data_IF_770937871240
#
_entry.id   IF_770937871240
#
_cell.length_a   1.000
_cell.length_b   1.000
_cell.length_c   1.000
_cell.angle_alpha   90.00
_cell.angle_beta   90.00
_cell.angle_gamma   90.00
#
_symmetry.space_group_name_H-M   'P 1'
#
loop_
_entity.id
_entity.type
_entity.pdbx_description
1 polymer ?
#
# COMPACT_ATOMS: atom_id res chain seq x y z
N UNK A 1 -22.80 8.29 -4.31
CA UNK A 1 -21.63 7.92 -3.87
C UNK A 1 -21.13 9.44 -4.45
N UNK A 2 -20.82 10.64 -3.41
CA UNK A 2 -20.58 11.87 -3.70
C UNK A 2 -19.16 11.88 -3.51
N UNK A 3 -18.48 12.12 -4.45
CA UNK A 3 -16.84 12.22 -4.91
C UNK A 3 -16.65 13.36 -4.26
N UNK A 4 -15.86 13.23 -2.97
CA UNK A 4 -15.26 14.84 -2.59
C UNK A 4 -14.20 14.99 -3.41
N UNK A 5 -13.72 15.73 -3.90
CA UNK A 5 -12.64 16.57 -4.93
C UNK A 5 -11.82 17.35 -4.09
N UNK A 6 -10.39 17.56 -3.88
CA UNK A 6 -9.93 18.02 -3.42
C UNK A 6 -9.51 19.64 -4.15
N UNK A 7 -9.38 20.43 -3.52
CA UNK A 7 -9.40 21.61 -3.87
C UNK A 7 -8.13 22.38 -4.53
N UNK A 8 -7.94 23.24 -4.47
CA UNK A 8 -6.56 23.68 -5.10
C UNK A 8 -5.45 23.91 -4.01
N UNK A 9 -6.17 24.28 -2.99
CA UNK A 9 -5.28 24.70 -2.02
C UNK A 9 -5.27 23.33 -1.31
N UNK A 10 -5.77 22.18 -0.82
CA UNK A 10 -5.47 20.90 -1.02
C UNK A 10 -4.53 20.64 -0.98
N UNK A 11 -4.52 20.66 -2.63
CA UNK A 11 -3.42 19.74 -3.67
C UNK A 11 -2.12 20.62 -3.67
N UNK A 12 -1.97 21.62 -2.74
CA UNK A 12 -1.13 22.23 -2.31
C UNK A 12 -0.42 22.00 -0.96
N UNK A 13 -1.43 21.29 -0.03
CA UNK A 13 -0.77 21.11 1.10
C UNK A 13 -0.14 19.75 1.18
N UNK A 14 -0.96 18.88 0.52
CA UNK A 14 -0.60 17.41 -0.14
C UNK A 14 0.61 17.53 -0.78
N UNK A 15 0.73 18.08 -1.82
CA UNK A 15 2.30 18.30 -2.97
C UNK A 15 3.33 18.70 -2.01
N UNK A 16 2.88 19.13 -0.63
CA UNK A 16 4.80 19.59 -0.06
C UNK A 16 5.17 18.06 1.05
N UNK A 17 3.72 16.88 0.98
CA UNK A 17 4.62 15.87 1.56
C UNK A 17 5.67 15.11 1.35
N UNK A 18 6.41 14.55 1.48
CA UNK A 18 7.55 14.09 0.58
C UNK A 18 7.13 12.52 0.77
N UNK A 19 6.09 12.11 1.22
CA UNK A 19 5.06 10.82 1.03
C UNK A 19 4.21 10.35 -0.37
N UNK A 20 4.07 11.85 -0.76
CA UNK A 20 3.23 12.14 -1.75
C UNK A 20 3.64 12.12 -3.25
N UNK A 21 3.61 11.10 -4.54
CA UNK A 21 4.25 10.85 -5.40
C UNK A 21 3.42 12.48 -6.80
N UNK A 22 2.07 12.41 -6.15
CA UNK A 22 1.08 13.02 -7.02
C UNK A 22 -0.09 13.21 -6.56
N UNK A 23 -0.58 14.47 -6.84
CA UNK A 23 -1.88 14.82 -6.66
C UNK A 23 -2.45 15.45 -7.41
N UNK A 24 -3.82 15.13 -7.53
CA UNK A 24 -5.22 15.45 -8.77
C UNK A 24 -6.13 16.04 -7.77
N UNK A 25 -7.02 16.29 -8.51
CA UNK A 25 -8.66 16.56 -7.76
C UNK A 25 -9.13 15.56 -7.23
N UNK A 26 -8.99 14.18 -8.01
CA UNK A 26 -9.54 13.41 -8.15
C UNK A 26 -8.64 11.98 -6.80
N UNK A 27 -7.42 12.04 -6.76
CA UNK A 27 -7.16 11.00 -6.04
C UNK A 27 -5.65 11.67 -5.74
N UNK A 28 -5.03 10.89 -4.98
CA UNK A 28 -3.42 10.96 -4.01
C UNK A 28 -2.63 10.00 -4.73
N UNK A 29 -1.92 9.92 -4.97
CA UNK A 29 -0.79 8.96 -5.78
C UNK A 29 0.15 9.04 -4.97
N UNK A 30 0.65 7.83 -3.94
CA UNK A 30 1.79 8.04 -2.92
C UNK A 30 2.98 7.10 -3.19
N UNK A 31 4.32 7.38 -2.67
CA UNK A 31 5.24 6.85 -3.17
C UNK A 31 5.33 5.71 -2.76
N UNK A 32 6.09 4.60 -3.48
CA UNK A 32 6.09 3.80 -3.14
C UNK A 32 6.87 3.09 -1.63
N UNK A 33 7.65 4.27 -1.27
CA UNK A 33 8.80 4.47 0.37
C UNK A 33 7.54 4.26 0.87
N UNK A 34 5.93 5.14 1.28
CA UNK A 34 5.35 5.26 2.20
C UNK A 34 4.67 4.24 2.31
N UNK A 35 4.19 3.43 1.01
CA UNK A 35 3.63 2.01 0.83
C UNK A 35 4.33 0.91 1.47
N UNK A 36 5.47 0.79 1.90
CA UNK A 36 6.94 0.25 2.47
C UNK A 36 6.32 0.60 3.94
N UNK A 37 6.37 1.38 4.31
CA UNK A 37 6.59 1.96 5.89
C UNK A 37 4.58 1.44 6.32
N UNK A 38 4.04 1.84 5.56
CA UNK A 38 2.09 1.44 5.85
C UNK A 38 2.30 -0.07 5.73
N UNK A 39 2.80 -0.89 5.35
CA UNK A 39 2.96 -2.15 5.54
C UNK A 39 3.27 -2.26 6.72
N UNK A 40 4.96 -2.54 6.86
CA UNK A 40 5.57 -2.53 7.94
C UNK A 40 4.58 -2.34 9.35
N UNK A 41 4.19 -1.16 9.36
CA UNK A 41 4.06 -1.07 10.91
C UNK A 41 2.55 -1.12 10.67
N UNK A 42 1.45 -1.52 9.35
CA UNK A 42 0.68 -1.89 9.78
C UNK A 42 0.46 -3.53 10.16
N UNK A 43 1.58 -4.16 9.64
CA UNK A 43 1.72 -5.55 10.14
C UNK A 43 2.65 -5.91 11.78
N UNK A 44 3.05 -4.69 12.48
CA UNK A 44 3.45 -4.35 13.70
C UNK A 44 2.05 -4.18 14.49
N UNK A 45 0.94 -3.63 13.53
CA UNK A 45 -0.38 -3.50 14.27
C UNK A 45 -0.85 -2.53 14.73
N UNK A 46 -0.50 -1.60 14.10
CA UNK A 46 -0.92 -0.19 14.30
C UNK A 46 -1.95 -0.01 13.10
N UNK A 47 -2.77 1.18 13.56
CA UNK A 47 -4.18 1.52 12.98
C UNK A 47 -3.78 2.24 11.55
N UNK A 48 -4.35 1.68 10.10
CA UNK A 48 -3.96 3.31 9.10
C UNK A 48 -4.06 4.66 9.63
N UNK A 49 -4.75 5.28 10.38
CA UNK A 49 -5.06 6.44 11.07
C UNK A 49 -3.70 6.96 11.47
N UNK A 50 -3.41 6.28 12.45
CA UNK A 50 -2.09 6.69 13.50
C UNK A 50 -0.56 6.47 12.47
N UNK A 51 -1.00 5.74 11.54
CA UNK A 51 -0.03 5.87 10.09
C UNK A 51 0.64 6.84 9.33
N UNK A 52 -0.66 7.11 8.82
CA UNK A 52 -1.30 8.28 8.66
C UNK A 52 -0.90 9.85 9.07
N UNK A 53 -0.78 9.92 10.28
CA UNK A 53 -0.81 11.15 11.38
C UNK A 53 0.50 11.12 11.48
N UNK A 54 1.37 9.86 11.95
CA UNK A 54 3.04 10.01 12.07
C UNK A 54 3.42 10.48 10.71
N UNK A 55 3.06 10.49 9.59
CA UNK A 55 3.70 10.59 8.58
C UNK A 55 2.90 12.22 7.95
N UNK A 56 2.67 12.69 8.94
CA UNK A 56 1.99 14.16 8.68
C UNK A 56 1.41 14.22 7.96
N UNK A 57 0.34 13.41 7.61
CA UNK A 57 -1.00 13.59 6.71
C UNK A 57 -2.13 13.86 8.01
N UNK A 58 -2.74 15.23 7.33
CA UNK A 58 -4.28 15.21 7.65
C UNK A 58 -5.22 14.38 7.08
N UNK A 59 -5.18 13.60 8.49
CA UNK A 59 -6.84 12.59 7.99
C UNK A 59 -8.16 12.88 8.07
N UNK A 60 -8.53 14.36 7.95
CA UNK A 60 -9.74 14.84 7.81
C UNK A 60 -10.11 15.50 6.57
N UNK A 61 -8.68 15.70 6.19
CA UNK A 61 -8.48 16.39 4.65
C UNK A 61 -8.45 15.08 4.05
N UNK A 62 -7.98 14.47 3.95
CA UNK A 62 -8.25 12.85 2.78
C UNK A 62 -9.08 12.54 2.95
N UNK A 63 -9.61 12.07 4.49
CA UNK A 63 -11.00 10.96 4.56
C UNK A 63 -10.75 9.98 5.07
N UNK A 64 -11.13 9.28 5.91
CA UNK A 64 -11.21 7.66 6.90
C UNK A 64 -11.13 6.87 5.53
N UNK A 65 -12.48 6.81 5.08
CA UNK A 65 -12.85 5.71 3.85
C UNK A 65 -11.71 5.77 2.68
N UNK A 66 -10.88 6.85 2.34
CA UNK A 66 -9.67 6.77 1.15
C UNK A 66 -8.54 6.24 1.87
N UNK A 67 -8.45 6.70 3.29
CA UNK A 67 -7.34 5.47 4.38
C UNK A 67 -7.08 4.12 3.84
N UNK A 68 -8.66 3.89 4.28
CA UNK A 68 -8.89 2.74 4.30
C UNK A 68 -8.30 1.59 3.13
N UNK A 69 -9.37 2.31 2.27
CA UNK A 69 -9.52 1.79 0.78
C UNK A 69 -7.66 1.34 0.38
N UNK A 70 -7.56 2.30 0.83
CA UNK A 70 -6.02 2.57 0.10
C UNK A 70 -5.01 1.27 0.51
N UNK A 71 -5.33 1.73 1.84
CA UNK A 71 -4.58 0.02 2.73
C UNK A 71 -4.98 -0.96 2.81
N UNK A 72 -6.31 -1.56 2.31
CA UNK A 72 -6.92 -2.56 2.10
C UNK A 72 -5.80 -3.00 0.80
N UNK A 73 -5.90 -1.98 -0.78
CA UNK A 73 -5.55 -2.10 -1.69
C UNK A 73 -3.84 -2.46 -1.38
N UNK A 74 -3.66 -1.71 -0.50
CA UNK A 74 -1.69 -2.05 -0.52
C UNK A 74 -1.03 -3.28 0.37
N UNK A 75 -2.33 -3.78 1.21
CA UNK A 75 -1.88 -5.50 1.99
C UNK A 75 -2.40 -6.54 0.64
N UNK A 76 -3.03 -6.24 -0.30
CA UNK A 76 -3.74 -7.45 -1.10
C UNK A 76 -2.81 -7.31 -2.10
N UNK A 77 -2.19 -6.54 -2.73
CA UNK A 77 -1.15 -6.24 -3.10
C UNK A 77 0.45 -6.90 -2.95
N UNK A 78 0.66 -6.37 -1.65
CA UNK A 78 1.85 -6.99 -0.76
C UNK A 78 1.48 -8.73 -0.80
N UNK A 79 0.41 -8.94 -0.18
CA UNK A 79 -0.26 -10.68 0.10
C UNK A 79 0.31 -10.79 -1.37
N UNK A 80 -0.50 -10.85 -2.45
CA UNK A 80 -0.16 -11.36 -4.23
C UNK A 80 1.17 -11.18 -4.45
N UNK A 81 2.61 -10.40 -3.91
CA UNK A 81 3.69 -10.35 -4.08
C UNK A 81 4.50 -11.28 -3.60
N UNK A 82 3.82 -11.72 -2.23
CA UNK A 82 4.18 -12.69 -1.09
C UNK A 82 4.26 -13.89 -1.91
N UNK A 83 2.85 -14.37 -2.26
CA UNK A 83 2.58 -15.33 -2.73
C UNK A 83 3.16 -15.91 -4.45
N UNK A 84 3.31 -14.98 -5.27
CA UNK A 84 4.48 -15.13 -6.15
C UNK A 84 5.98 -15.02 -6.20
N UNK A 85 6.58 -15.02 -4.73
CA UNK A 85 7.48 -15.58 -3.96
C UNK A 85 8.06 -16.71 -3.34
N UNK A 86 6.85 -17.16 -3.25
CA UNK A 86 6.85 -18.52 -2.82
C UNK A 86 6.50 -19.53 -3.93
N UNK A 87 5.52 -18.94 -5.04
CA UNK A 87 5.85 -19.94 -6.23
C UNK A 87 6.68 -20.54 -6.75
N UNK A 88 7.87 -19.37 -6.39
CA UNK A 88 9.30 -19.35 -7.53
C UNK A 88 9.79 -19.87 -6.61
N UNK A 89 10.01 -19.89 -5.14
CA UNK A 89 10.52 -20.63 -3.81
C UNK A 89 10.34 -22.30 -3.72
N UNK A 90 9.05 -22.32 -4.60
CA UNK A 90 8.17 -23.74 -4.17
C UNK A 90 9.12 -24.61 -3.73
N UNK A 91 9.49 -25.50 -2.59
CA UNK A 91 10.34 -26.67 -2.94
C UNK A 91 9.83 -27.38 -4.20
N UNK A 92 10.44 -28.60 -5.09
CA UNK A 92 9.90 -28.84 -5.53
C UNK A 92 9.55 -30.65 -4.61
N UNK A 93 8.38 -30.77 -5.59
CA UNK A 93 7.36 -31.80 -4.38
C UNK A 93 8.85 -33.15 -4.91
N UNK A 94 8.33 -34.13 -3.92
CA UNK A 94 9.31 -35.16 -3.62
C UNK A 94 9.44 -35.98 -5.23
N UNK A 95 7.86 -36.31 -5.64
CA UNK A 95 7.86 -36.62 -7.35
C UNK A 95 8.34 -36.21 -8.15
N UNK A 96 8.24 -35.01 -8.27
CA UNK A 96 9.01 -33.96 -9.30
C UNK A 96 10.71 -33.88 -8.76
N UNK A 97 10.79 -34.02 -7.77
CA UNK A 97 12.58 -34.05 -7.97
C UNK A 97 12.98 -35.67 -7.84
N UNK A 98 12.14 -36.44 -7.84
CA UNK A 98 12.35 -37.85 -8.33
C UNK A 98 12.55 -37.87 -10.21
N UNK A 99 11.53 -37.27 -10.56
CA UNK A 99 11.53 -37.52 -12.12
C UNK A 99 12.12 -37.11 -13.02
N UNK A 100 12.96 -35.63 -12.40
CA UNK A 100 14.18 -34.85 -12.72
C UNK A 100 15.21 -36.02 -12.45
N UNK A 101 15.44 -36.53 -11.66
CA UNK A 101 16.49 -37.64 -11.24
C UNK A 101 16.65 -38.69 -12.26
N UNK A 102 15.46 -38.88 -12.70
CA UNK A 102 15.81 -40.33 -13.80
C UNK A 102 16.17 -39.74 -15.35
N UNK A 103 16.65 -38.45 -15.66
CA UNK A 103 16.49 -37.57 -16.32
C UNK A 103 17.94 -38.01 -17.20
#
# INVERSE_FOLDING_TARGET
MTKKLFTERDIQILSNNPYIKSVSQKGITYTDEFKRIFIEENEKGKLPRNIFEECGFDIDMIGMKRIMSSGSRWRAAYRKMVYLVCEIHAPKTREELLRESLR
#
